data_IF_309627540844
#
_entry.id   IF_309627540844
#
_cell.length_a   1.000
_cell.length_b   1.000
_cell.length_c   1.000
_cell.angle_alpha   90.00
_cell.angle_beta   90.00
_cell.angle_gamma   90.00
#
_symmetry.space_group_name_H-M   'P 1'
#
loop_
_entity.id
_entity.type
_entity.pdbx_description
1 polymer ?
#
# COMPACT_ATOMS: atom_id res chain seq x y z
N UNK A 1 -30.13 23.72 7.45
CA UNK A 1 -29.71 22.56 6.06
C UNK A 1 -30.36 21.31 6.80
N UNK A 2 -31.22 20.71 6.17
CA UNK A 2 -31.42 19.18 5.92
C UNK A 2 -30.24 18.06 5.85
N UNK A 3 -30.06 17.29 6.83
CA UNK A 3 -29.26 16.43 6.50
C UNK A 3 -29.82 15.34 5.39
N UNK A 4 -29.36 15.03 4.57
CA UNK A 4 -29.78 14.34 3.20
C UNK A 4 -30.05 12.81 4.07
N UNK A 5 -31.00 12.37 3.57
CA UNK A 5 -31.50 10.63 4.70
C UNK A 5 -30.54 10.09 4.28
N UNK A 6 -29.69 9.74 3.34
CA UNK A 6 -28.79 8.92 3.30
C UNK A 6 -27.59 9.14 4.82
N UNK A 7 -26.96 10.34 5.01
CA UNK A 7 -26.36 10.79 6.39
C UNK A 7 -26.66 9.90 7.48
N UNK A 8 -28.27 10.66 7.53
CA UNK A 8 -28.76 10.38 8.59
C UNK A 8 -28.98 8.60 8.86
N UNK A 9 -28.77 8.23 8.38
CA UNK A 9 -29.09 6.43 7.83
C UNK A 9 -27.72 6.12 8.41
N UNK A 10 -26.69 6.04 7.86
CA UNK A 10 -25.59 6.27 8.14
C UNK A 10 -25.32 5.66 9.22
N UNK A 11 -25.28 7.05 10.25
CA UNK A 11 -25.29 7.97 11.64
C UNK A 11 -25.85 6.22 12.14
N UNK A 12 -27.22 5.99 11.92
CA UNK A 12 -28.03 5.79 12.75
C UNK A 12 -27.25 4.01 12.25
N UNK A 13 -26.99 2.87 11.35
CA UNK A 13 -26.22 2.28 10.86
C UNK A 13 -25.09 1.90 12.34
N UNK A 14 -24.07 3.29 11.73
CA UNK A 14 -22.80 3.61 12.67
C UNK A 14 -23.47 3.26 14.21
N UNK A 15 -24.48 3.54 14.71
CA UNK A 15 -24.44 3.55 15.75
C UNK A 15 -25.05 2.37 16.42
N UNK A 16 -26.02 1.50 15.62
CA UNK A 16 -26.25 0.43 15.56
C UNK A 16 -25.22 -0.53 15.48
N UNK A 17 -24.36 -0.61 14.81
CA UNK A 17 -22.87 -1.75 14.48
C UNK A 17 -21.98 -0.97 16.03
N UNK A 18 -21.92 0.03 16.65
CA UNK A 18 -21.23 0.50 17.78
C UNK A 18 -21.85 -0.32 18.67
N UNK A 19 -22.93 -0.39 19.02
CA UNK A 19 -23.61 -0.25 20.46
C UNK A 19 -23.75 -2.11 20.40
N UNK A 20 -24.54 -3.08 19.10
CA UNK A 20 -24.98 -4.11 19.33
C UNK A 20 -24.20 -4.84 18.72
N UNK A 21 -22.52 -4.38 18.66
CA UNK A 21 -21.63 -5.97 18.18
C UNK A 21 -20.71 -6.17 19.68
N UNK A 22 -20.83 -5.29 20.83
CA UNK A 22 -19.90 -5.74 22.50
C UNK A 22 -21.21 -7.19 22.64
N UNK A 23 -22.59 -7.38 22.51
CA UNK A 23 -23.61 -8.03 22.55
C UNK A 23 -23.42 -9.61 21.93
N UNK A 24 -22.21 -8.87 20.69
CA UNK A 24 -21.93 -10.76 19.90
C UNK A 24 -20.97 -11.75 21.15
N UNK A 25 -21.47 -12.80 20.93
CA UNK A 25 -20.47 -13.59 21.81
C UNK A 25 -18.99 -14.11 21.51
N UNK A 26 -18.93 -13.68 19.98
CA UNK A 26 -17.64 -14.07 19.70
C UNK A 26 -16.43 -12.70 19.45
N UNK A 27 -15.77 -13.11 19.14
CA UNK A 27 -14.49 -12.07 18.17
C UNK A 27 -15.29 -12.13 16.52
N UNK A 28 -15.40 -13.40 15.84
CA UNK A 28 -16.01 -13.48 14.72
C UNK A 28 -16.98 -12.90 14.10
N UNK A 29 -18.62 -12.97 15.40
CA UNK A 29 -19.10 -12.70 15.51
C UNK A 29 -19.71 -11.03 15.69
N UNK A 30 -18.56 -10.20 16.12
CA UNK A 30 -18.56 -8.72 16.45
C UNK A 30 -18.10 -8.82 14.97
N UNK A 31 -17.40 -8.99 14.69
CA UNK A 31 -16.30 -8.22 13.20
C UNK A 31 -17.82 -8.65 12.05
N UNK A 32 -18.70 -9.91 11.61
CA UNK A 32 -19.42 -9.90 11.01
C UNK A 32 -20.64 -9.32 10.97
N UNK A 33 -20.66 -8.61 12.56
CA UNK A 33 -22.05 -7.38 12.62
C UNK A 33 -21.89 -6.22 12.26
N UNK A 34 -20.31 -5.99 12.37
CA UNK A 34 -20.17 -4.86 11.90
C UNK A 34 -19.93 -4.82 10.87
N UNK A 35 -19.81 -5.73 9.84
CA UNK A 35 -19.45 -5.83 8.40
C UNK A 35 -20.20 -5.82 7.60
N UNK A 36 -21.57 -6.06 8.28
CA UNK A 36 -23.16 -6.16 7.81
C UNK A 36 -23.48 -4.63 7.49
N UNK A 37 -23.32 -3.85 8.27
CA UNK A 37 -23.84 -2.72 8.57
C UNK A 37 -22.38 -2.00 7.78
N UNK A 38 -21.81 -1.92 7.92
CA UNK A 38 -20.80 -1.24 6.22
C UNK A 38 -21.08 -2.04 5.13
N UNK A 39 -21.62 -2.65 4.92
CA UNK A 39 -22.27 -3.11 3.69
C UNK A 39 -23.24 -2.37 3.27
N UNK A 40 -24.45 -2.41 4.27
CA UNK A 40 -25.98 -1.75 4.43
C UNK A 40 -25.21 0.02 4.10
N UNK A 41 -24.00 0.26 4.65
CA UNK A 41 -23.81 1.91 4.51
C UNK A 41 -22.93 1.80 2.94
N UNK A 42 -21.69 0.84 2.60
CA UNK A 42 -21.79 1.10 1.07
C UNK A 42 -22.71 1.12 0.18
N UNK A 43 -23.84 -0.04 0.28
CA UNK A 43 -24.96 0.26 -0.47
C UNK A 43 -25.73 1.12 -0.88
N UNK A 44 -25.70 2.23 0.44
CA UNK A 44 -26.74 3.47 0.49
C UNK A 44 -25.89 4.58 -0.30
N UNK A 45 -24.90 4.46 -0.70
CA UNK A 45 -23.20 5.44 -1.19
C UNK A 45 -22.99 5.11 -2.48
N UNK A 46 -23.69 3.70 -2.52
CA UNK A 46 -23.41 3.20 -4.10
C UNK A 46 -22.89 3.89 -5.27
N UNK A 47 -23.79 4.93 -5.62
CA UNK A 47 -23.86 5.92 -6.52
C UNK A 47 -22.96 7.29 -6.10
N UNK A 48 -22.61 7.62 -5.18
CA UNK A 48 -21.65 8.42 -4.90
C UNK A 48 -20.01 8.12 -5.50
N UNK A 49 -20.07 6.62 -4.98
CA UNK A 49 -18.55 5.67 -5.03
C UNK A 49 -18.44 5.42 -6.36
N UNK A 50 -19.43 4.96 -7.33
CA UNK A 50 -19.94 5.09 -8.76
C UNK A 50 -19.22 6.60 -9.20
N UNK A 51 -19.91 7.66 -9.03
CA UNK A 51 -19.60 9.10 -9.11
C UNK A 51 -18.25 9.25 -8.89
N UNK A 52 -17.19 9.13 -7.56
CA UNK A 52 -16.17 8.86 -7.57
C UNK A 52 -15.07 8.09 -8.66
N UNK A 53 -15.15 7.21 -9.13
CA UNK A 53 -15.02 6.39 -9.76
C UNK A 53 -14.77 6.85 -11.28
N UNK A 54 -15.65 7.32 -11.58
CA UNK A 54 -15.98 8.28 -12.84
C UNK A 54 -15.08 9.71 -12.68
N UNK A 55 -15.00 10.12 -11.97
CA UNK A 55 -14.10 11.79 -11.46
C UNK A 55 -12.72 10.91 -11.60
N UNK A 56 -12.44 9.54 -10.96
CA UNK A 56 -11.21 9.56 -10.70
C UNK A 56 -10.26 9.19 -11.71
N UNK A 57 -9.04 10.28 -11.83
CA UNK A 57 -7.46 9.67 -13.01
C UNK A 57 -7.43 8.23 -13.15
N UNK A 58 -7.13 8.28 -14.22
CA UNK A 58 -6.05 7.35 -15.11
C UNK A 58 -5.11 6.71 -14.12
N UNK A 59 -5.19 5.09 -13.74
CA UNK A 59 -4.26 4.79 -13.01
C UNK A 59 -3.48 3.13 -13.73
N UNK A 60 -1.94 4.16 -14.25
CA UNK A 60 -1.45 2.18 -14.74
C UNK A 60 -1.80 1.04 -13.98
N UNK A 61 -1.29 -0.03 -14.47
CA UNK A 61 -1.74 -1.45 -13.99
C UNK A 61 -0.51 -1.45 -12.90
N UNK A 62 -0.15 -2.16 -12.19
CA UNK A 62 1.36 -2.59 -11.54
C UNK A 62 2.26 -3.02 -12.19
N UNK A 63 1.87 -3.80 -12.98
CA UNK A 63 3.17 -4.00 -14.10
C UNK A 63 3.63 -3.15 -14.81
N UNK A 64 3.22 -2.44 -15.34
CA UNK A 64 3.99 -0.89 -16.09
C UNK A 64 3.90 -0.11 -15.35
N UNK A 65 3.97 0.38 -14.08
CA UNK A 65 4.34 0.75 -13.25
C UNK A 65 6.07 0.49 -13.01
N UNK A 66 5.77 -1.02 -12.78
CA UNK A 66 7.09 -1.46 -11.98
C UNK A 66 8.19 -1.45 -13.40
N UNK A 67 7.48 -2.06 -14.54
CA UNK A 67 8.50 -1.93 -15.72
C UNK A 67 9.13 -0.79 -16.01
N UNK A 68 8.10 0.53 -15.72
CA UNK A 68 8.44 2.02 -16.09
C UNK A 68 9.86 2.27 -15.21
N UNK A 69 9.53 1.24 -13.84
CA UNK A 69 10.95 2.07 -12.72
C UNK A 69 12.09 1.17 -13.68
N UNK A 70 11.76 -0.04 -13.46
CA UNK A 70 12.94 -1.22 -14.32
C UNK A 70 13.67 -0.07 -15.54
N UNK A 71 12.90 0.08 -16.46
CA UNK A 71 13.68 0.87 -17.55
C UNK A 71 14.34 1.98 -17.73
N UNK A 72 13.31 3.03 -16.73
CA UNK A 72 14.04 4.14 -16.67
C UNK A 72 14.68 4.49 -15.07
N UNK A 73 14.89 3.67 -14.41
CA UNK A 73 15.82 3.98 -12.83
C UNK A 73 14.77 4.96 -12.42
N UNK A 74 13.15 5.27 -12.42
CA UNK A 74 12.45 6.19 -11.88
C UNK A 74 12.86 6.04 -10.66
N UNK A 75 12.36 6.94 -9.78
CA UNK A 75 12.00 6.87 -8.29
C UNK A 75 10.44 7.08 -8.06
N UNK A 76 9.83 6.51 -7.24
CA UNK A 76 8.46 6.27 -6.86
C UNK A 76 8.00 7.16 -5.11
N UNK A 77 7.36 7.69 -5.38
CA UNK A 77 6.67 8.14 -4.15
C UNK A 77 5.44 7.73 -3.87
N UNK A 78 4.47 7.26 -3.10
CA UNK A 78 3.05 6.35 -2.87
C UNK A 78 2.02 7.37 -2.02
N UNK A 79 1.04 7.49 -2.69
CA UNK A 79 0.06 7.75 -1.86
C UNK A 79 -1.29 6.82 -1.67
N UNK A 80 -1.35 6.80 -0.29
CA UNK A 80 -2.76 5.94 -0.09
C UNK A 80 -3.40 6.70 0.88
N UNK A 81 -4.52 5.41 1.39
CA UNK A 81 -5.20 6.23 2.41
C UNK A 81 -4.69 7.17 3.31
N UNK A 82 -3.98 6.86 3.79
CA UNK A 82 -2.92 7.22 5.44
C UNK A 82 -2.70 8.81 4.67
N UNK A 83 -1.72 9.05 3.50
CA UNK A 83 -0.99 10.25 2.76
C UNK A 83 -2.42 11.07 2.65
N UNK A 84 -3.38 10.84 1.81
CA UNK A 84 -4.50 11.48 1.69
C UNK A 84 -5.09 12.05 3.02
N UNK A 85 -5.64 10.90 3.94
CA UNK A 85 -6.28 11.50 5.47
C UNK A 85 -5.28 12.68 5.78
N UNK A 86 -3.93 12.73 5.81
CA UNK A 86 -3.29 13.53 6.54
C UNK A 86 -3.39 14.95 6.04
N UNK A 87 -3.72 14.81 4.28
CA UNK A 87 -4.16 16.14 3.47
C UNK A 87 -4.87 16.76 3.64
N UNK A 88 -5.94 16.22 3.87
CA UNK A 88 -7.47 16.35 4.33
C UNK A 88 -7.32 16.73 5.70
N UNK A 89 -6.35 17.04 6.36
CA UNK A 89 -6.30 17.13 8.15
C UNK A 89 -7.20 16.00 8.57
N UNK A 90 -7.36 14.97 8.25
CA UNK A 90 -8.56 14.12 9.22
C UNK A 90 -7.26 13.17 10.19
N UNK A 91 -8.18 13.17 11.56
CA UNK A 91 -7.17 12.52 12.51
C UNK A 91 -7.10 10.59 12.28
N UNK A 92 -6.03 10.43 11.92
CA UNK A 92 -5.83 9.23 11.43
C UNK A 92 -4.46 8.51 12.88
N UNK A 93 -5.60 7.14 13.94
CA UNK A 93 -4.35 7.16 14.20
C UNK A 93 -3.52 5.80 13.75
N UNK A 94 -2.33 6.67 13.38
CA UNK A 94 -1.49 6.00 12.30
C UNK A 94 0.10 6.47 12.94
N UNK A 95 1.45 5.42 12.00
CA UNK A 95 2.19 5.86 12.30
C UNK A 95 3.01 7.78 12.23
N UNK A 96 2.14 8.17 11.84
CA UNK A 96 2.69 9.50 12.08
C UNK A 96 1.24 10.61 12.14
N UNK A 97 1.81 11.47 13.46
CA UNK A 97 0.83 12.65 13.68
C UNK A 97 0.31 13.57 12.93
N UNK A 98 -1.12 14.39 13.20
CA UNK A 98 -0.87 14.94 11.69
C UNK A 98 0.01 16.26 12.32
N UNK A 99 0.76 16.55 11.19
CA UNK A 99 1.84 17.63 11.36
C UNK A 99 1.91 18.30 9.86
N UNK A 100 1.96 19.84 9.87
CA UNK A 100 1.13 20.82 8.83
C UNK A 100 2.15 21.00 8.11
N UNK A 101 3.53 21.24 8.84
CA UNK A 101 4.64 21.03 7.42
C UNK A 101 4.55 19.52 6.51
N UNK A 102 4.15 18.05 7.02
CA UNK A 102 4.25 16.83 6.80
C UNK A 102 3.03 17.31 5.74
N UNK A 103 1.97 17.91 5.52
CA UNK A 103 1.00 17.75 4.93
C UNK A 103 1.14 18.59 3.56
N UNK A 104 1.86 20.16 4.11
CA UNK A 104 2.30 20.98 2.57
C UNK A 104 3.86 20.13 2.06
N UNK A 105 4.69 18.96 2.68
CA UNK A 105 5.53 18.37 1.63
C UNK A 105 4.51 17.54 0.56
N UNK A 106 3.88 16.70 1.57
CA UNK A 106 3.10 15.99 0.37
C UNK A 106 2.10 16.85 -0.79
N UNK A 107 1.68 17.83 -0.05
CA UNK A 107 0.86 18.24 -1.12
C UNK A 107 1.90 18.85 -2.60
N UNK A 108 2.37 19.50 -2.36
CA UNK A 108 4.10 19.37 -3.28
C UNK A 108 4.51 18.26 -3.84
N UNK A 109 4.46 17.03 -3.00
CA UNK A 109 5.11 15.57 -3.76
C UNK A 109 4.17 15.61 -5.22
N UNK A 110 2.63 15.72 -4.98
CA UNK A 110 1.54 14.82 -5.38
C UNK A 110 1.78 16.10 -6.43
N UNK A 111 1.60 17.04 -6.53
CA UNK A 111 1.87 17.96 -7.78
C UNK A 111 2.92 18.30 -8.11
N UNK A 112 4.36 17.29 -7.86
CA UNK A 112 5.24 17.14 -8.88
C UNK A 112 4.70 16.92 -10.08
N UNK A 113 5.75 17.76 -11.02
CA UNK A 113 5.57 17.42 -12.95
C UNK A 113 6.94 16.72 -12.88
N UNK A 114 7.88 16.20 -11.87
CA UNK A 114 9.25 15.64 -12.29
C UNK A 114 9.55 14.57 -13.40
N UNK A 115 10.05 14.49 -14.29
CA UNK A 115 9.52 13.07 -15.05
C UNK A 115 10.28 11.73 -14.56
N UNK A 116 11.11 12.02 -13.76
CA UNK A 116 11.88 11.30 -13.01
C UNK A 116 11.22 10.24 -11.82
N UNK A 117 10.24 10.88 -11.40
CA UNK A 117 9.70 10.91 -10.52
C UNK A 117 8.14 10.60 -10.23
N UNK A 118 8.30 9.02 -10.82
CA UNK A 118 6.79 8.56 -10.43
C UNK A 118 5.49 9.02 -8.96
N UNK A 119 4.67 9.37 -9.52
CA UNK A 119 3.57 9.85 -8.15
C UNK A 119 2.62 8.88 -8.23
N UNK A 120 2.69 7.58 -7.86
CA UNK A 120 1.86 7.03 -7.31
C UNK A 120 0.27 6.62 -6.76
N UNK A 121 -1.08 6.90 -7.27
CA UNK A 121 -2.25 6.53 -6.31
C UNK A 121 -2.76 5.44 -6.17
N UNK A 122 -3.58 5.01 -5.75
CA UNK A 122 -4.51 4.02 -5.53
C UNK A 122 -5.12 3.44 -7.04
N UNK A 123 -4.94 2.10 -7.25
CA UNK A 123 -5.99 1.85 -8.42
C UNK A 123 -7.16 2.00 -8.24
N UNK A 124 -8.24 2.65 -9.18
CA UNK A 124 -9.89 2.81 -8.65
C UNK A 124 -10.38 2.46 -9.88
N UNK A 125 -11.15 0.76 -10.18
CA UNK A 125 -11.20 0.95 -11.46
C UNK A 125 -13.00 0.72 -11.58
N UNK A 126 -13.28 0.07 -10.75
CA UNK A 126 -15.23 -0.40 -10.66
C UNK A 126 -15.33 -0.88 -9.17
N UNK A 127 -16.59 -0.50 -9.00
CA UNK A 127 -16.83 -0.74 -7.56
C UNK A 127 -16.70 -2.49 -6.93
N UNK A 128 -16.76 -3.47 -7.69
CA UNK A 128 -16.82 -4.19 -7.21
C UNK A 128 -15.09 -4.66 -6.51
N UNK A 129 -13.98 -4.17 -7.76
CA UNK A 129 -12.62 -4.38 -7.03
C UNK A 129 -12.70 -3.53 -6.02
N UNK A 130 -13.04 -2.40 -5.92
CA UNK A 130 -12.62 -1.60 -4.68
C UNK A 130 -13.10 -2.14 -3.18
N UNK A 131 -12.15 -2.86 -2.37
CA UNK A 131 -12.26 -3.77 -1.22
C UNK A 131 -12.71 -2.07 0.11
N UNK A 132 -13.58 -3.58 0.74
CA UNK A 132 -14.63 -2.53 1.99
C UNK A 132 -13.92 -1.18 2.33
N UNK A 133 -12.44 -1.27 2.48
CA UNK A 133 -11.59 -0.04 3.34
C UNK A 133 -11.95 0.99 2.26
N UNK A 134 -11.69 0.78 0.97
CA UNK A 134 -11.50 1.97 -0.03
C UNK A 134 -13.45 2.20 -0.46
N UNK A 135 -13.81 1.72 -0.12
CA UNK A 135 -15.22 2.47 -0.56
C UNK A 135 -15.84 2.96 0.94
N UNK A 136 -15.53 2.82 1.93
CA UNK A 136 -15.51 3.39 3.35
C UNK A 136 -14.15 4.59 3.22
N UNK A 137 -13.59 4.88 2.53
CA UNK A 137 -12.82 5.86 2.57
C UNK A 137 -13.69 7.34 1.68
N UNK A 138 -14.05 6.66 0.45
CA UNK A 138 -14.51 7.31 -0.63
C UNK A 138 -15.61 7.92 0.22
N UNK A 139 -16.51 6.92 1.12
CA UNK A 139 -17.98 7.91 1.78
C UNK A 139 -17.59 8.84 2.57
N UNK A 140 -16.19 9.09 3.04
CA UNK A 140 -15.57 9.56 4.14
C UNK A 140 -14.92 10.79 3.67
N UNK A 141 -14.12 11.07 2.99
CA UNK A 141 -13.34 11.70 1.93
C UNK A 141 -13.08 11.79 0.29
N UNK A 142 -14.37 11.56 -0.08
CA UNK A 142 -13.86 11.19 -2.17
C UNK A 142 -13.95 12.53 -2.81
N UNK A 143 -14.57 13.50 -2.02
CA UNK A 143 -14.57 14.73 -2.78
C UNK A 143 -13.70 16.04 -2.56
N UNK A 144 -13.19 15.61 -1.07
CA UNK A 144 -11.71 16.07 -0.66
C UNK A 144 -10.16 15.26 -1.66
N UNK A 145 -10.37 14.46 -1.49
CA UNK A 145 -9.71 13.13 -2.58
C UNK A 145 -9.58 14.07 -3.80
N UNK A 146 -10.95 13.45 -4.63
CA UNK A 146 -10.53 14.18 -6.03
C UNK A 146 -10.08 15.46 -5.88
N UNK A 147 -10.65 16.68 -5.27
CA UNK A 147 -10.06 18.25 -5.47
C UNK A 147 -8.83 18.17 -4.99
N UNK A 148 -7.89 17.24 -4.78
CA UNK A 148 -6.52 16.95 -4.75
C UNK A 148 -5.80 16.91 -5.92
N UNK A 149 -6.71 15.66 -6.64
CA UNK A 149 -5.93 15.11 -7.63
C UNK A 149 -6.13 15.78 -9.15
N UNK A 150 -5.14 15.59 -10.19
CA UNK A 150 -5.41 16.27 -11.30
C UNK A 150 -5.93 15.30 -12.32
N UNK A 151 -7.21 15.74 -12.32
CA UNK A 151 -8.22 14.37 -13.79
C UNK A 151 -8.08 14.06 -14.76
N UNK A 152 -6.75 14.72 -15.20
CA UNK A 152 -6.10 14.72 -16.90
C UNK A 152 -4.88 14.71 -16.95
N UNK A 153 -4.02 13.82 -15.55
CA UNK A 153 -3.16 12.96 -15.54
C UNK A 153 -3.25 11.51 -15.20
N UNK A 154 -2.36 10.79 -16.22
CA UNK A 154 -2.00 9.59 -15.82
C UNK A 154 -1.18 9.30 -14.49
N UNK A 155 -2.36 8.74 -13.38
CA UNK A 155 -0.83 8.06 -12.52
C UNK A 155 -0.35 6.67 -12.08
N UNK A 156 1.04 6.57 -12.27
CA UNK A 156 1.36 5.24 -11.45
C UNK A 156 0.91 4.40 -10.58
N UNK A 157 0.72 3.55 -10.52
CA UNK A 157 -0.10 2.36 -9.16
C UNK A 157 0.80 2.50 -8.22
N UNK A 158 0.26 2.78 -7.07
CA UNK A 158 0.69 2.60 -5.40
C UNK A 158 0.74 1.52 -5.14
N UNK A 159 0.15 0.58 -5.70
CA UNK A 159 -0.07 -0.57 -5.50
C UNK A 159 1.13 -1.58 -6.18
N UNK A 160 2.08 -1.15 -6.88
CA UNK A 160 2.86 -1.70 -7.57
C UNK A 160 4.22 -2.45 -7.25
N UNK A 161 4.35 -2.20 -5.44
CA UNK A 161 5.08 -3.35 -4.52
C UNK A 161 3.78 -4.12 -3.39
N UNK A 162 2.18 -4.15 -4.09
CA UNK A 162 1.81 -4.95 -3.09
C UNK A 162 1.49 -6.88 -3.92
N UNK A 163 1.90 -7.42 -3.15
CA UNK A 163 1.57 -8.99 -3.49
C UNK A 163 -0.05 -9.41 -2.68
N UNK A 164 -0.93 -9.50 -3.34
CA UNK A 164 -2.32 -9.86 -3.36
C UNK A 164 -2.31 -11.36 -2.47
N UNK A 165 -3.05 -11.50 -1.42
CA UNK A 165 -3.15 -12.88 -0.83
C UNK A 165 -4.05 -13.75 -2.67
N UNK A 166 -4.78 -13.18 -2.88
CA UNK A 166 -5.99 -13.45 -4.05
C UNK A 166 -5.02 -13.89 -5.28
N UNK A 167 -3.72 -13.62 -5.35
CA UNK A 167 -2.64 -14.68 -6.62
C UNK A 167 -2.78 -15.50 -6.13
N UNK A 168 -2.81 -16.16 -7.78
CA UNK A 168 -1.90 -17.72 -7.90
C UNK A 168 -1.24 -17.99 -7.46
N UNK A 169 -0.38 -19.33 -7.56
CA UNK A 169 1.12 -19.49 -7.31
C UNK A 169 2.08 -18.34 -8.39
N UNK A 170 1.53 -19.14 -9.55
CA UNK A 170 2.16 -18.38 -10.82
C UNK A 170 2.23 -16.67 -10.51
N UNK A 171 0.93 -16.15 -10.54
CA UNK A 171 1.04 -15.08 -10.29
C UNK A 171 1.61 -14.32 -9.65
N UNK A 172 2.34 -14.91 -8.21
CA UNK A 172 2.75 -14.64 -6.80
C UNK A 172 4.14 -14.31 -7.45
N UNK A 173 5.02 -15.62 -7.85
CA UNK A 173 6.20 -15.84 -8.28
C UNK A 173 6.73 -14.72 -9.38
N UNK A 174 5.50 -14.74 -10.75
CA UNK A 174 6.12 -13.85 -11.73
C UNK A 174 6.33 -12.37 -11.37
N UNK A 175 5.56 -12.18 -10.41
CA UNK A 175 5.16 -10.77 -10.02
C UNK A 175 6.13 -10.59 -9.13
N UNK A 176 6.58 -11.18 -8.48
CA UNK A 176 7.89 -11.40 -7.39
C UNK A 176 9.28 -11.46 -8.31
N UNK A 177 9.54 -11.85 -9.13
CA UNK A 177 10.19 -12.17 -10.06
C UNK A 177 10.45 -10.40 -10.76
N UNK A 178 9.26 -10.30 -11.15
CA UNK A 178 9.80 -8.77 -11.85
C UNK A 178 10.04 -7.26 -11.27
N UNK A 179 9.22 -7.15 -10.13
CA UNK A 179 9.58 -6.75 -8.99
C UNK A 179 11.17 -6.84 -8.40
N UNK A 180 11.80 -7.66 -7.93
CA UNK A 180 13.36 -8.05 -8.02
C UNK A 180 14.21 -7.45 -8.89
N UNK A 181 13.92 -7.56 -10.06
CA UNK A 181 14.20 -6.74 -11.48
C UNK A 181 15.03 -5.41 -10.97
N UNK A 182 13.91 -4.41 -10.29
CA UNK A 182 14.55 -3.51 -9.66
C UNK A 182 16.25 -2.80 -9.18
N UNK A 183 16.12 -4.07 -8.50
CA UNK A 183 17.49 -4.65 -7.50
C UNK A 183 18.07 -5.37 -7.90
N UNK A 184 18.38 -6.18 -9.20
CA UNK A 184 19.08 -7.03 -9.02
C UNK A 184 20.64 -6.30 -9.34
N UNK A 185 21.76 -7.60 -8.80
CA UNK A 185 22.88 -6.98 -8.13
C UNK A 185 23.08 -5.52 -8.43
N UNK A 186 22.30 -4.95 -6.89
CA UNK A 186 22.46 -3.56 -7.15
C UNK A 186 22.52 -3.47 -5.46
N UNK A 187 23.25 -2.10 -4.71
CA UNK A 187 23.30 -1.90 -3.01
C UNK A 187 21.92 -1.45 -2.72
N UNK A 188 21.74 -2.15 -1.66
CA UNK A 188 20.05 -1.31 -1.18
C UNK A 188 20.08 -0.69 0.40
N UNK A 189 19.94 0.79 0.28
CA UNK A 189 19.43 1.25 1.73
C UNK A 189 18.27 0.97 2.05
N UNK A 190 17.80 0.10 3.24
CA UNK A 190 16.42 -0.02 3.60
C UNK A 190 16.37 1.31 4.66
N UNK A 191 15.96 2.24 5.02
CA UNK A 191 15.15 2.70 5.59
C UNK A 191 14.06 2.21 6.48
N UNK A 192 14.42 1.96 7.64
CA UNK A 192 13.31 1.25 8.21
C UNK A 192 12.88 2.10 9.74
N UNK A 193 11.87 1.90 10.31
CA UNK A 193 11.02 2.41 11.35
C UNK A 193 11.76 1.18 12.64
N UNK A 194 12.70 1.67 13.43
CA UNK A 194 13.22 1.11 14.81
C UNK A 194 11.95 0.38 15.42
N UNK A 195 12.10 -1.28 15.79
CA UNK A 195 11.32 -2.20 16.28
C UNK A 195 9.28 -1.94 15.67
N UNK A 196 9.64 -1.37 14.23
CA UNK A 196 8.51 -1.14 13.54
C UNK A 196 7.64 -2.58 13.10
N UNK A 197 6.29 -3.04 12.49
CA UNK A 197 5.80 -3.74 11.87
C UNK A 197 6.74 -4.47 10.44
N UNK A 198 7.92 -3.97 10.07
CA UNK A 198 8.63 -4.02 9.18
C UNK A 198 9.41 -5.72 9.50
N UNK A 199 9.26 -6.32 8.95
CA UNK A 199 9.86 -7.75 8.58
C UNK A 199 11.05 -7.78 7.28
N UNK A 200 12.11 -8.19 7.49
CA UNK A 200 12.73 -7.97 6.78
C UNK A 200 12.44 -9.87 6.12
N UNK A 201 12.69 -9.84 4.84
CA UNK A 201 12.29 -11.27 3.48
C UNK A 201 13.27 -11.45 3.19
N UNK A 202 14.69 -12.38 3.38
CA UNK A 202 15.30 -12.38 2.45
C UNK A 202 15.40 -12.93 1.26
N UNK A 203 14.57 -13.99 1.15
CA UNK A 203 13.76 -13.91 -0.10
C UNK A 203 13.83 -13.00 -1.36
N UNK A 204 13.25 -11.84 -0.77
CA UNK A 204 13.15 -10.89 -1.42
C UNK A 204 14.06 -10.21 -2.25
N UNK A 205 15.33 -10.43 -1.43
CA UNK A 205 16.60 -9.56 -1.46
C UNK A 205 18.00 -10.16 -2.04
N UNK A 206 17.73 -11.68 -2.29
CA UNK A 206 18.27 -12.55 -2.66
C UNK A 206 19.08 -12.71 -4.17
N UNK A 207 19.30 -11.49 -4.81
CA UNK A 207 18.99 -11.22 -5.91
C UNK A 207 20.13 -9.57 -6.29
N UNK A 208 19.87 -9.59 -4.41
CA UNK A 208 20.63 -7.66 -4.26
C UNK A 208 22.18 -8.14 -3.91
N UNK A 209 22.93 -7.10 -4.42
CA UNK A 209 24.59 -7.36 -3.94
C UNK A 209 25.05 -7.26 -2.65
N UNK A 210 23.83 -6.37 -1.74
CA UNK A 210 24.15 -5.66 -0.45
C UNK A 210 22.48 -5.26 0.02
N UNK A 211 22.60 -5.35 1.34
CA UNK A 211 21.67 -4.80 2.01
C UNK A 211 21.77 -4.36 3.12
N UNK A 212 22.15 -3.07 3.59
CA UNK A 212 22.10 -2.20 4.53
C UNK A 212 20.91 -1.46 5.32
N UNK A 213 21.11 -1.41 6.70
CA UNK A 213 19.89 -0.84 7.20
C UNK A 213 20.35 0.33 8.14
N UNK A 214 19.02 1.49 7.52
CA UNK A 214 19.11 2.70 8.40
C UNK A 214 18.05 2.77 9.24
N UNK A 215 18.02 3.10 10.34
CA UNK A 215 16.99 2.79 11.88
C UNK A 215 16.86 4.29 11.83
N UNK A 216 15.08 4.63 11.70
CA UNK A 216 14.77 5.66 11.93
C UNK A 216 13.61 5.34 12.95
N UNK A 217 13.13 6.34 13.61
CA UNK A 217 11.63 6.45 14.77
C UNK A 217 10.47 5.80 13.84
N UNK A 218 10.21 4.39 14.51
CA UNK A 218 8.81 3.87 13.97
C UNK A 218 7.54 4.42 14.02
N UNK A 219 7.66 5.90 14.87
CA UNK A 219 6.35 6.48 14.88
C UNK A 219 7.43 7.93 14.72
N UNK A 220 6.44 8.95 13.68
CA UNK A 220 6.20 10.41 13.61
C UNK A 220 8.01 10.40 13.39
N UNK A 221 8.35 9.73 12.20
CA UNK A 221 9.91 9.52 11.58
C UNK A 221 9.56 11.04 11.00
N UNK A 222 8.88 11.99 10.75
CA UNK A 222 8.82 13.02 10.08
C UNK A 222 9.30 14.27 10.73
N UNK A 223 9.44 14.24 12.37
CA UNK A 223 10.46 14.92 13.09
C UNK A 223 11.63 14.44 13.48
N UNK A 224 12.49 13.70 13.09
CA UNK A 224 13.86 13.56 12.82
C UNK A 224 14.78 13.83 11.22
N UNK A 225 13.37 13.87 10.43
CA UNK A 225 13.64 14.34 9.05
C UNK A 225 14.87 14.86 8.29
N UNK A 226 15.55 15.78 8.56
CA UNK A 226 16.90 16.48 8.63
C UNK A 226 18.24 15.39 8.72
N UNK A 227 17.78 14.65 9.91
CA UNK A 227 18.84 13.78 10.46
C UNK A 227 18.86 12.63 9.86
N UNK A 228 17.34 11.94 9.33
CA UNK A 228 17.48 10.52 8.45
C UNK A 228 17.91 10.85 6.92
N UNK A 229 17.64 12.37 6.47
CA UNK A 229 18.41 12.88 5.10
C UNK A 229 19.98 12.81 5.40
N UNK A 230 20.07 13.45 6.53
CA UNK A 230 21.72 13.53 6.70
C UNK A 230 22.68 12.30 6.90
N UNK A 231 22.31 10.95 7.48
CA UNK A 231 22.80 9.77 7.05
C UNK A 231 22.58 9.18 6.13
N UNK A 232 21.80 9.31 5.28
CA UNK A 232 21.42 8.87 3.67
C UNK A 232 22.35 9.35 3.26
N UNK A 233 22.64 10.19 3.18
CA UNK A 233 23.88 10.91 2.77
C UNK A 233 25.29 10.68 2.61
N UNK A 234 25.83 9.94 3.67
CA UNK A 234 26.73 9.25 3.65
C UNK A 234 26.78 7.48 2.70
N UNK A 235 26.09 7.53 1.36
CA UNK A 235 25.82 6.79 0.86
C UNK A 235 25.81 7.67 -0.20
N UNK A 236 26.76 6.53 -1.10
CA UNK A 236 26.36 6.98 -2.74
C UNK A 236 25.12 7.17 -3.65
N UNK A 237 24.80 7.85 -3.89
CA UNK A 237 23.36 7.72 -4.84
C UNK A 237 24.31 7.24 -6.38
N UNK A 238 24.73 7.08 -6.61
CA UNK A 238 25.10 6.10 -7.88
C UNK A 238 25.49 4.98 -7.30
N UNK A 239 25.69 4.22 -6.12
CA UNK A 239 25.97 2.92 -5.81
C UNK A 239 24.79 2.59 -5.00
N UNK A 240 23.78 3.50 -4.43
CA UNK A 240 22.79 2.46 -3.71
C UNK A 240 21.40 3.19 -4.30
N UNK A 241 20.60 1.98 -4.71
CA UNK A 241 18.88 1.96 -4.31
C UNK A 241 18.49 2.28 -2.68
N UNK A 242 17.68 3.38 -2.51
CA UNK A 242 16.82 3.68 -0.85
C UNK A 242 15.35 3.87 -1.18
N UNK A 243 14.94 2.47 -0.06
CA UNK A 243 14.26 2.38 0.26
C UNK A 243 13.60 2.62 1.54
N UNK A 244 12.76 3.50 1.40
CA UNK A 244 12.58 3.87 2.67
C UNK A 244 11.01 2.96 3.06
N UNK A 245 10.47 2.89 4.22
CA UNK A 245 9.47 2.19 4.92
C UNK A 245 9.00 2.79 6.25
N UNK A 246 8.98 4.36 5.94
CA UNK A 246 9.07 4.97 7.24
C UNK A 246 7.22 5.91 6.84
N UNK A 247 5.82 5.08 6.43
CA UNK A 247 4.55 5.43 6.66
C UNK A 247 4.62 6.71 5.63
N UNK A 248 4.03 7.84 5.78
CA UNK A 248 3.67 8.96 4.94
C UNK A 248 5.37 9.57 5.17
N UNK A 249 5.83 9.58 5.77
CA UNK A 249 7.33 10.28 5.51
C UNK A 249 8.27 9.71 4.67
N UNK A 250 8.10 8.39 4.34
CA UNK A 250 8.72 7.68 3.42
C UNK A 250 8.35 8.61 1.67
N UNK A 251 6.95 8.88 1.44
CA UNK A 251 6.33 9.55 0.60
C UNK A 251 7.24 10.54 0.26
N UNK A 252 7.54 11.76 1.14
CA UNK A 252 8.17 12.97 0.68
C UNK A 252 10.03 12.54 0.60
N UNK A 253 10.29 11.51 1.42
CA UNK A 253 11.83 10.72 1.86
C UNK A 253 12.11 10.64 0.69
N UNK A 254 11.62 9.60 -0.20
CA UNK A 254 11.83 9.48 -1.78
C UNK A 254 11.32 10.34 -2.73
N UNK A 255 10.88 11.67 -2.82
CA UNK A 255 10.98 12.13 -3.20
C UNK A 255 11.86 13.67 -3.43
N UNK A 256 12.36 13.87 -2.36
CA UNK A 256 13.86 14.57 -1.66
C UNK A 256 14.88 13.77 -2.44
N UNK A 257 15.17 12.40 -1.88
CA UNK A 257 16.32 11.83 -2.40
C UNK A 257 16.14 11.54 -4.18
N UNK A 258 15.13 11.83 -4.72
CA UNK A 258 15.43 11.38 -6.06
C UNK A 258 15.91 12.89 -6.67
N UNK A 259 15.62 13.99 -6.08
CA UNK A 259 15.72 15.28 -6.25
C UNK A 259 17.89 15.45 -5.76
N UNK A 260 18.05 14.74 -4.49
CA UNK A 260 19.36 14.75 -4.92
C UNK A 260 19.97 13.64 -5.45
N UNK A 261 19.73 13.06 -6.83
CA UNK A 261 19.87 12.32 -7.70
C UNK A 261 19.69 10.56 -6.96
N UNK A 262 19.75 10.21 -5.28
CA UNK A 262 19.22 8.59 -5.64
C UNK A 262 17.84 8.15 -6.50
N UNK A 263 18.24 6.71 -6.81
CA UNK A 263 16.63 6.17 -6.72
C UNK A 263 16.19 5.72 -5.38
N UNK A 264 14.75 6.53 -5.37
CA UNK A 264 14.59 5.89 -4.16
C UNK A 264 13.01 5.38 -4.35
N UNK A 265 12.67 4.31 -3.73
CA UNK A 265 11.56 3.62 -3.79
C UNK A 265 10.95 3.67 -2.51
N UNK A 266 9.48 4.44 -2.52
CA UNK A 266 9.29 4.50 -1.05
C UNK A 266 8.16 2.54 -1.20
N UNK A 267 9.02 2.10 -0.99
CA UNK A 267 8.65 0.62 -0.64
C UNK A 267 7.57 -0.14 0.47
N UNK A 268 7.20 0.87 1.15
CA UNK A 268 6.06 0.46 2.20
C UNK A 268 5.69 -0.85 2.65
N UNK A 269 5.16 -1.97 2.34
CA UNK A 269 5.05 -3.05 3.70
C UNK A 269 4.62 -4.17 2.79
N UNK A 270 5.61 -4.19 1.34
CA UNK A 270 5.71 -5.30 0.45
C UNK A 270 6.51 -6.58 1.01
N UNK A 271 6.95 -6.65 2.15
CA UNK A 271 7.36 -7.87 3.23
C UNK A 271 6.71 -8.32 3.73
N UNK A 272 5.71 -8.14 4.45
CA UNK A 272 4.30 -8.20 4.77
C UNK A 272 2.99 -8.35 4.19
N UNK A 273 3.15 -8.08 2.87
CA UNK A 273 2.01 -8.91 2.23
C UNK A 273 2.42 -10.57 1.39
N UNK A 274 3.62 -9.87 0.86
CA UNK A 274 4.53 -11.38 0.50
C UNK A 274 4.66 -12.21 1.37
N UNK A 275 4.44 -12.33 2.53
CA UNK A 275 4.46 -13.03 3.74
C UNK A 275 2.84 -14.00 4.04
N UNK A 276 2.02 -12.83 4.07
CA UNK A 276 0.27 -13.05 3.94
C UNK A 276 -0.03 -13.86 2.63
N UNK A 277 0.51 -13.58 1.55
CA UNK A 277 0.11 -14.51 0.55
C UNK A 277 0.81 -15.81 0.43
N UNK A 278 2.22 -16.01 0.70
CA UNK A 278 2.68 -17.31 1.32
C UNK A 278 1.77 -18.06 1.92
N UNK A 279 1.55 -17.75 3.19
CA UNK A 279 0.58 -18.12 4.68
C UNK A 279 -0.52 -18.84 3.55
N UNK A 280 -1.14 -17.58 2.82
CA UNK A 280 -2.72 -18.04 2.41
C UNK A 280 -2.64 -19.17 1.16
N UNK A 281 -0.92 -19.09 0.60
CA UNK A 281 -1.19 -20.50 -0.76
C UNK A 281 -0.70 -21.89 -0.01
N UNK A 282 0.47 -21.45 0.62
CA UNK A 282 1.75 -22.79 1.15
C UNK A 282 1.21 -23.14 2.46
N UNK A 283 0.21 -22.41 3.27
CA UNK A 283 -0.20 -22.80 4.92
C UNK A 283 1.08 -22.52 5.41
N UNK A 284 2.25 -22.39 4.73
CA UNK A 284 3.50 -21.34 5.53
C UNK A 284 3.86 -20.70 5.19
N UNK A 285 4.33 -19.49 5.89
CA UNK A 285 4.97 -18.32 5.25
C UNK A 285 6.00 -18.04 4.90
N UNK A 286 6.94 -18.96 5.26
CA UNK A 286 8.48 -19.47 5.52
C UNK A 286 8.62 -20.43 3.71
N UNK A 287 7.50 -20.84 3.63
CA UNK A 287 7.35 -22.00 2.49
C UNK A 287 8.43 -21.04 0.76
N UNK A 288 9.24 -21.43 0.47
CA UNK A 288 10.49 -21.03 -0.60
C UNK A 288 9.22 -20.90 -2.27
N UNK A 289 9.27 -19.92 -2.06
CA UNK A 289 8.72 -19.74 -3.74
C UNK A 289 9.42 -20.58 -4.69
N UNK A 290 8.74 -21.03 -5.78
CA UNK A 290 9.23 -21.78 -6.72
C UNK A 290 10.15 -21.68 -7.61
N UNK A 291 10.62 -21.41 -8.55
CA UNK A 291 11.83 -21.35 -9.44
C UNK A 291 10.74 -21.11 -10.63
N UNK A 292 10.92 -19.71 -11.48
CA UNK A 292 10.36 -19.38 -12.53
C UNK A 292 10.35 -20.43 -13.63
N UNK A 293 9.25 -21.40 -14.53
CA UNK A 293 9.44 -22.13 -15.04
C UNK A 293 9.74 -23.41 -14.58
N UNK A 294 9.02 -24.08 -13.74
CA UNK A 294 9.10 -24.83 -13.22
C UNK A 294 7.74 -25.76 -13.45
N UNK A 295 6.83 -26.59 -13.99
CA UNK A 295 5.58 -26.68 -13.68
C UNK A 295 5.64 -26.86 -12.29
N UNK A 296 3.95 -26.48 -11.82
CA UNK A 296 3.43 -26.70 -10.63
C UNK A 296 3.29 -27.68 -10.39
N UNK A 297 3.60 -28.62 -9.17
CA UNK A 297 3.18 -29.87 -9.09
C UNK A 297 1.85 -30.15 -8.97
N UNK A 298 0.86 -31.06 -9.54
CA UNK A 298 -0.37 -30.86 -9.72
C UNK A 298 -0.80 -31.36 -8.17
N UNK A 299 -1.63 -30.58 -7.76
CA UNK A 299 -2.29 -30.72 -6.40
C UNK A 299 -3.08 -32.07 -6.11
N UNK A 300 -2.35 -32.64 -5.24
CA UNK A 300 -2.44 -34.24 -4.81
C UNK A 300 -4.16 -34.12 -4.11
N UNK A 301 -4.96 -34.30 -5.05
CA UNK A 301 -6.54 -34.10 -4.11
C UNK A 301 -6.85 -35.68 -4.12
N UNK A 302 -6.17 -36.06 -2.62
CA UNK A 302 -6.12 -36.76 -1.79
C UNK A 302 -7.80 -37.01 -1.06
N UNK A 303 -8.65 -37.21 -1.73
CA UNK A 303 -9.87 -37.97 -1.10
C UNK A 303 -9.44 -39.67 -0.99
N UNK A 304 -9.43 -39.64 0.76
CA UNK A 304 -9.47 -40.60 1.36
C UNK A 304 -10.50 -41.33 1.82
N UNK A 305 -10.91 -42.61 0.58
CA UNK A 305 -12.23 -43.42 0.48
C UNK A 305 -11.50 -44.08 1.83
N UNK A 306 -11.85 -44.09 3.13
CA UNK A 306 -12.52 -45.21 3.96
C UNK A 306 -13.36 -46.08 4.12
N UNK A 307 -12.74 -47.17 3.52
CA UNK A 307 -13.41 -48.24 3.28
C UNK A 307 -13.25 -48.98 5.08
N UNK A 308 -14.54 -49.15 5.81
CA UNK A 308 -15.21 -49.84 6.70
C UNK A 308 -15.10 -51.03 5.96
N UNK A 309 -14.47 -52.02 6.45
CA UNK A 309 -15.06 -53.20 7.01
C UNK A 309 -15.08 -53.79 8.22
#
# INVERSE_FOLDING_TARGET
>A
MRLSRKYFLRAVYRKIALLGAPFMLTPQGRTRFREFFDDRIIELFREDIESFIRAYPDVWTEEETIRHIIEHRSSICRFGDGEFKLMVGERHKSFQDVNPHLNARLQEVLNSDDPDILIGIHPVRDFDSLGRIWQKFIIRIGPEVLALLNPDRSYPSMGAFRVLPDHSEAELVERVQLIKQIWQDRNILLVVGKNSRFTFEPELFNNARSVEFLYAPAKNAFAEYDDIVRRIRAYSPDQYLVMPVLGPTATVLAYDLAKLGYQAIDFGQMPGTFRKAKRKLFGDETHPLPALGKPVAPEVTGRLHGHRT
#
